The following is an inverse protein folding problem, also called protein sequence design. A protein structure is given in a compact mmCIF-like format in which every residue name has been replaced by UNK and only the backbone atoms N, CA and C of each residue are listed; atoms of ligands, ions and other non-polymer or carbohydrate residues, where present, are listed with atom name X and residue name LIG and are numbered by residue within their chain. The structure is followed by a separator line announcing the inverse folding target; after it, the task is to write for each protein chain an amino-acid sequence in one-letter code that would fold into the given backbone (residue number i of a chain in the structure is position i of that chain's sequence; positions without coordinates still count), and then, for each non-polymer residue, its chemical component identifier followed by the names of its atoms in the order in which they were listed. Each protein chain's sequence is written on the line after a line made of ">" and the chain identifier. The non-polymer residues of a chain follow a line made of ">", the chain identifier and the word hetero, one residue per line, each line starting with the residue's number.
data_IF_152750000526
#
_entry.id   IF_152750000526
#
_cell.length_a   1.000
_cell.length_b   1.000
_cell.length_c   1.000
_cell.angle_alpha   90.00
_cell.angle_beta   90.00
_cell.angle_gamma   90.00
#
_symmetry.space_group_name_H-M   'P 1'
#
loop_
_entity.id
_entity.type
_entity.pdbx_description
1 polymer ?
#
# COMPACT_ATOMS: atom_id res chain seq x y z
N UNK A 1 0.39 3.12 15.23
CA UNK A 1 -0.82 3.46 14.44
C UNK A 1 -1.97 3.20 13.82
N UNK A 2 -3.02 3.66 14.62
CA UNK A 2 -4.46 3.00 14.18
C UNK A 2 -5.49 3.80 13.32
N UNK A 3 -5.51 4.79 12.91
CA UNK A 3 -6.05 5.61 12.42
C UNK A 3 -5.80 6.58 10.84
N UNK A 4 -6.12 6.09 9.75
CA UNK A 4 -6.04 6.14 8.47
C UNK A 4 -7.01 7.11 7.59
N UNK A 5 -6.25 8.67 7.37
CA UNK A 5 -7.08 9.29 6.47
C UNK A 5 -7.93 8.42 5.36
N UNK A 6 -9.16 8.78 5.19
CA UNK A 6 -9.77 7.52 4.21
C UNK A 6 -10.39 8.35 2.99
N UNK A 7 -10.31 9.79 2.64
CA UNK A 7 -10.67 9.82 1.27
C UNK A 7 -9.57 10.56 0.85
N UNK A 8 -8.59 10.01 -0.29
CA UNK A 8 -7.47 10.46 -1.10
C UNK A 8 -7.92 11.56 -2.31
N UNK A 9 -8.67 12.28 -2.31
CA UNK A 9 -9.40 13.29 -3.29
C UNK A 9 -8.61 14.30 -3.28
N UNK A 10 -7.90 14.63 -4.77
CA UNK A 10 -7.03 15.34 -4.87
C UNK A 10 -7.43 16.58 -4.60
N UNK A 11 -8.59 17.07 -4.36
CA UNK A 11 -8.87 18.25 -3.90
C UNK A 11 -8.62 18.74 -2.16
N UNK A 12 -8.25 17.43 -1.54
CA UNK A 12 -8.19 17.76 -0.23
C UNK A 12 -6.43 18.05 -0.01
N UNK A 13 -5.89 18.18 -1.00
CA UNK A 13 -4.13 18.33 -1.14
C UNK A 13 -4.12 19.87 -1.42
N UNK A 14 -3.05 20.71 -1.11
CA UNK A 14 -2.81 21.98 -1.66
C UNK A 14 -0.97 21.89 -1.39
N UNK A 15 -0.75 21.77 -2.63
CA UNK A 15 1.08 22.04 -2.62
C UNK A 15 1.29 23.36 -2.39
N UNK A 16 2.43 23.38 -1.73
CA UNK A 16 2.94 25.09 -1.66
C UNK A 16 4.22 24.93 -2.37
N UNK A 17 4.32 26.45 -2.74
CA UNK A 17 5.90 26.62 -3.24
C UNK A 17 7.44 25.94 -2.51
N UNK A 18 7.12 25.89 -1.30
CA UNK A 18 8.14 25.53 -0.59
C UNK A 18 8.03 24.03 -0.58
N UNK A 19 7.12 23.19 -0.78
CA UNK A 19 6.99 21.84 -0.77
C UNK A 19 6.29 21.29 0.72
N UNK A 20 5.88 22.41 1.65
CA UNK A 20 4.53 21.87 2.33
C UNK A 20 2.96 21.24 1.51
N UNK A 21 2.73 20.48 2.35
CA UNK A 21 0.86 19.95 1.75
C UNK A 21 0.35 20.49 2.97
N UNK A 22 -0.96 20.86 2.41
CA UNK A 22 -2.09 21.34 3.47
C UNK A 22 -3.01 19.90 3.06
N UNK A 23 -3.40 19.45 3.93
CA UNK A 23 -4.41 18.65 3.76
C UNK A 23 -5.69 19.13 4.73
N UNK A 24 -6.64 19.18 3.99
CA UNK A 24 -8.20 19.85 4.36
C UNK A 24 -9.50 19.23 4.58
N UNK A 25 -9.37 18.20 4.19
CA UNK A 25 -10.10 17.15 4.73
C UNK A 25 -10.00 15.82 5.97
N UNK A 26 -10.28 15.73 7.22
CA UNK A 26 -10.41 14.69 7.98
C UNK A 26 -11.45 13.86 8.71
N UNK A 27 -12.72 14.31 7.82
CA UNK A 27 -14.08 13.59 7.87
C UNK A 27 -14.08 12.60 7.88
N UNK A 28 -13.25 11.44 6.97
CA UNK A 28 -13.45 9.92 6.78
C UNK A 28 -12.13 9.20 7.67
N UNK A 29 -12.18 9.58 8.86
CA UNK A 29 -10.80 8.60 9.49
C UNK A 29 -11.59 7.48 9.92
N UNK A 30 -10.89 5.90 9.52
CA UNK A 30 -11.24 4.77 9.46
C UNK A 30 -10.03 4.18 11.04
N UNK A 31 -10.36 3.85 12.15
CA UNK A 31 -9.82 3.31 13.22
C UNK A 31 -9.83 1.45 13.00
N UNK A 32 -8.41 1.16 12.91
CA UNK A 32 -8.56 0.02 12.44
C UNK A 32 -8.15 -0.60 14.03
N UNK A 33 -8.37 -1.78 14.04
CA UNK A 33 -8.17 -2.76 15.29
C UNK A 33 -6.66 -3.34 14.90
N UNK A 34 -5.61 -3.92 16.65
CA UNK A 34 -5.34 -4.74 16.20
C UNK A 34 -4.61 -5.70 15.46
N UNK A 35 -5.81 -6.40 15.68
CA UNK A 35 -6.34 -7.81 14.30
C UNK A 35 -6.45 -7.32 13.25
N UNK A 36 -6.95 -6.70 12.43
CA UNK A 36 -6.77 -5.74 11.48
C UNK A 36 -5.27 -4.89 11.03
N UNK A 37 -4.82 -4.11 11.70
CA UNK A 37 -3.68 -4.16 11.16
C UNK A 37 -2.39 -5.37 11.37
N UNK A 38 -2.31 -6.05 12.17
CA UNK A 38 -1.43 -7.30 12.33
C UNK A 38 -2.10 -8.04 10.83
N UNK A 39 -2.95 -8.05 10.39
CA UNK A 39 -3.28 -8.26 8.78
C UNK A 39 -3.11 -7.75 7.73
N UNK A 40 -2.55 -6.19 7.73
CA UNK A 40 -2.45 -5.45 7.01
C UNK A 40 -0.74 -5.84 6.86
N UNK A 41 0.08 -5.54 8.17
CA UNK A 41 1.34 -5.95 8.25
C UNK A 41 1.44 -7.22 7.61
N UNK A 42 1.19 -8.28 7.93
CA UNK A 42 1.28 -9.46 7.55
C UNK A 42 1.17 -9.68 5.66
N UNK A 43 0.15 -9.40 5.26
CA UNK A 43 -0.04 -9.05 4.05
C UNK A 43 1.01 -8.60 3.06
N UNK A 44 1.97 -7.38 3.71
CA UNK A 44 2.59 -6.43 3.20
C UNK A 44 4.31 -6.73 2.90
N UNK A 45 4.48 -7.64 4.41
CA UNK A 45 5.84 -7.98 4.65
C UNK A 45 5.64 -9.58 4.36
N UNK A 46 4.69 -10.43 3.38
CA UNK A 46 4.83 -11.52 2.77
C UNK A 46 4.69 -11.51 1.35
N UNK A 47 4.23 -10.41 0.87
CA UNK A 47 4.21 -10.06 -0.47
C UNK A 47 5.29 -8.86 -0.69
N UNK A 48 5.95 -7.86 -0.06
CA UNK A 48 6.44 -6.98 -0.30
C UNK A 48 7.98 -7.20 0.26
N UNK A 49 8.18 -7.59 1.50
CA UNK A 49 9.41 -7.40 2.54
C UNK A 49 10.39 -8.93 2.02
N UNK A 50 9.59 -9.60 2.17
CA UNK A 50 9.81 -11.48 2.22
C UNK A 50 10.00 -11.82 1.32
N UNK A 51 9.09 -11.58 -0.03
CA UNK A 51 8.60 -12.01 -1.40
C UNK A 51 8.66 -13.87 -1.00
N UNK A 52 7.78 -13.97 0.19
CA UNK A 52 7.57 -15.24 0.77
C UNK A 52 5.77 -15.63 0.21
N UNK A 53 5.57 -16.23 -1.20
CA UNK A 53 4.28 -16.48 -2.19
C UNK A 53 3.40 -17.15 -1.04
N UNK A 54 4.26 -18.23 -0.85
CA UNK A 54 3.41 -19.91 0.46
C UNK A 54 2.57 -18.92 1.16
N UNK A 55 3.69 -17.83 2.28
CA UNK A 55 2.96 -17.26 3.64
C UNK A 55 2.12 -16.17 3.07
N UNK A 56 2.36 -15.71 2.29
CA UNK A 56 0.99 -14.75 1.37
C UNK A 56 -0.03 -15.10 0.89
N UNK A 57 0.00 -16.64 0.58
CA UNK A 57 -1.29 -17.31 0.14
C UNK A 57 -1.71 -17.11 1.38
N UNK A 58 -1.57 -18.11 2.43
CA UNK A 58 -2.01 -18.38 3.39
C UNK A 58 -2.64 -17.21 4.27
N UNK A 59 -1.82 -16.28 4.40
CA UNK A 59 -2.40 -14.48 4.38
C UNK A 59 -3.19 -14.12 4.24
N UNK A 60 -3.85 -14.17 2.80
CA UNK A 60 -5.03 -13.91 2.10
C UNK A 60 -6.08 -14.64 2.23
N UNK A 61 -5.74 -15.88 2.20
CA UNK A 61 -6.75 -17.04 2.67
C UNK A 61 -7.20 -17.08 3.78
N UNK A 62 -6.34 -16.44 4.78
CA UNK A 62 -6.73 -15.97 6.64
C UNK A 62 -7.43 -15.11 6.64
N UNK A 63 -7.08 -13.75 5.52
CA UNK A 63 -7.81 -12.62 5.33
C UNK A 63 -8.93 -12.54 5.01
N UNK A 64 -8.93 -13.74 4.22
CA UNK A 64 -10.65 -13.56 3.33
C UNK A 64 -10.79 -12.94 2.18
N UNK A 65 -9.95 -12.97 1.45
CA UNK A 65 -9.09 -11.94 0.47
C UNK A 65 -9.61 -13.19 -0.89
N UNK A 66 -8.92 -14.47 -0.46
CA UNK A 66 -9.02 -15.83 -1.50
C UNK A 66 -9.49 -16.81 -0.81
N UNK A 67 -10.48 -17.17 -1.36
CA UNK A 67 -11.16 -18.74 -0.91
C UNK A 67 -9.85 -19.62 -0.55
N UNK A 68 -10.50 -20.00 1.00
CA UNK A 68 -9.55 -21.02 1.44
C UNK A 68 -9.59 -22.55 0.54
N UNK A 69 -8.28 -23.10 0.02
CA UNK A 69 -8.11 -23.75 -1.09
C UNK A 69 -8.73 -24.13 -2.18
N UNK A 70 -8.51 -22.64 -2.50
CA UNK A 70 -9.11 -22.48 -4.25
C UNK A 70 -7.84 -23.30 -4.95
N UNK A 71 -9.03 -23.89 -6.14
CA UNK A 71 -7.76 -25.00 -7.24
C UNK A 71 -7.33 -23.79 -8.15
N UNK A 72 -6.02 -23.12 -7.73
CA UNK A 72 -4.99 -22.02 -8.34
C UNK A 72 -4.24 -22.22 -7.77
N UNK A 73 -3.07 -22.20 -8.91
CA UNK A 73 -1.42 -22.32 -8.40
C UNK A 73 -0.89 -21.20 -7.40
N UNK A 74 -0.24 -21.40 -6.58
CA UNK A 74 0.42 -20.06 -5.62
C UNK A 74 1.18 -19.19 -6.00
N UNK A 75 1.91 -19.86 -7.23
CA UNK A 75 2.12 -18.96 -7.91
C UNK A 75 1.79 -18.01 -8.74
N UNK A 76 0.28 -18.50 -9.31
CA UNK A 76 -0.13 -17.70 -10.00
C UNK A 76 -1.04 -16.29 -8.72
N UNK A 77 -1.69 -16.99 -7.61
CA UNK A 77 -1.55 -16.39 -6.64
C UNK A 77 -0.61 -14.95 -6.40
N UNK A 78 0.39 -15.28 -6.05
CA UNK A 78 1.30 -13.70 -6.18
C UNK A 78 1.35 -13.39 -6.86
N UNK A 79 1.27 -13.64 -8.50
CA UNK A 79 1.53 -12.62 -9.94
C UNK A 79 0.11 -12.14 -9.58
N UNK A 80 -1.21 -12.48 -9.23
CA UNK A 80 -2.04 -11.69 -9.36
C UNK A 80 -2.14 -10.55 -8.32
N UNK A 81 -1.88 -11.24 -6.70
CA UNK A 81 -2.11 -10.38 -5.71
C UNK A 81 -0.88 -9.66 -5.64
N UNK A 82 0.49 -10.07 -5.91
CA UNK A 82 1.56 -9.32 -5.92
C UNK A 82 1.57 -7.79 -6.54
N UNK A 83 0.67 -7.47 -7.30
CA UNK A 83 0.61 -6.25 -8.52
C UNK A 83 0.19 -5.38 -7.84
N UNK A 84 -0.46 -5.13 -6.66
CA UNK A 84 -0.96 -4.16 -5.76
C UNK A 84 0.63 -3.63 -4.85
N UNK A 85 1.50 -4.26 -4.65
CA UNK A 85 2.41 -4.21 -3.57
C UNK A 85 3.74 -3.85 -4.88
N UNK A 86 3.80 -4.34 -5.95
CA UNK A 86 5.44 -4.50 -6.78
C UNK A 86 5.54 -2.62 -6.67
N UNK A 87 5.39 -1.55 -6.26
CA UNK A 87 6.02 -0.53 -6.08
C UNK A 87 7.08 -0.68 -5.26
N UNK A 88 6.61 -1.02 -3.59
CA UNK A 88 7.30 -1.21 -2.80
C UNK A 88 8.19 -2.59 -2.37
N UNK A 89 8.33 -3.40 -3.88
CA UNK A 89 8.47 -5.02 -3.59
C UNK A 89 10.12 -4.70 -3.71
N UNK A 90 11.07 -4.12 -4.96
CA UNK A 90 12.30 -3.66 -5.09
C UNK A 90 12.70 -2.36 -4.96
N UNK A 91 13.82 -2.89 -4.40
CA UNK A 91 15.07 -1.77 -3.85
C UNK A 91 15.17 -0.71 -5.09
N UNK A 92 14.31 -0.06 -5.82
CA UNK A 92 15.00 0.61 -7.39
C UNK A 92 14.23 2.08 -7.20
N UNK A 93 14.82 3.42 -8.13
CA UNK A 93 14.22 4.28 -8.32
C UNK A 93 12.58 4.17 -9.37
N UNK A 94 11.48 4.48 -9.13
CA UNK A 94 10.70 3.84 -10.34
C UNK A 94 9.58 5.51 -10.24
N UNK A 95 8.95 5.59 -11.31
CA UNK A 95 8.35 6.56 -11.89
C UNK A 95 6.89 6.31 -12.07
N UNK A 96 5.70 6.96 -10.91
CA UNK A 96 4.69 7.21 -11.37
C UNK A 96 4.37 7.76 -12.57
N UNK A 97 3.91 7.07 -13.78
CA UNK A 97 3.44 7.63 -15.13
C UNK A 97 2.29 7.26 -14.51
N UNK A 98 1.10 7.85 -15.56
CA UNK A 98 -0.47 7.86 -15.77
C UNK A 98 -0.77 6.36 -15.94
N UNK A 99 0.21 6.09 -17.03
CA UNK A 99 -0.21 4.54 -17.67
C UNK A 99 0.18 3.48 -16.80
N UNK A 100 1.70 4.10 -15.53
CA UNK A 100 1.66 2.85 -14.89
C UNK A 100 0.57 2.83 -13.51
N UNK A 101 -0.07 4.06 -13.11
CA UNK A 101 -1.21 4.32 -12.12
C UNK A 101 -2.29 3.60 -12.68
N UNK A 102 -2.83 4.01 -13.99
CA UNK A 102 -4.00 3.55 -14.78
C UNK A 102 -3.92 1.48 -14.71
N UNK A 103 -2.55 0.94 -14.81
CA UNK A 103 -2.75 0.00 -14.93
C UNK A 103 -2.41 -1.22 -13.83
N UNK A 104 -2.27 -0.42 -12.88
CA UNK A 104 -2.80 -0.77 -11.14
C UNK A 104 -4.39 -0.76 -10.77
N UNK A 105 -4.83 0.09 -11.25
CA UNK A 105 -5.84 0.32 -11.17
C UNK A 105 -7.16 -0.57 -11.74
N UNK A 106 -6.83 -0.99 -13.05
CA UNK A 106 -7.68 -1.74 -13.97
C UNK A 106 -7.49 -3.21 -13.43
N UNK A 107 -5.88 -3.47 -13.13
CA UNK A 107 -5.17 -4.72 -12.57
C UNK A 107 -6.61 -5.22 -11.32
N UNK A 108 -6.67 -4.01 -10.11
CA UNK A 108 -6.99 -4.20 -9.24
C UNK A 108 -9.16 -4.69 -9.63
N UNK A 109 -8.99 -3.85 -10.56
CA UNK A 109 -10.96 -4.46 -10.72
C UNK A 109 -11.07 -5.47 -12.01
N UNK A 110 -9.59 -6.23 -12.25
CA UNK A 110 -9.63 -7.06 -13.69
C UNK A 110 -10.61 -8.57 -13.21
N UNK A 111 -11.11 -8.71 -13.81
CA UNK A 111 -13.01 -9.78 -13.57
C UNK A 111 -11.71 -11.32 -14.74
N UNK A 112 -11.28 -10.84 -15.63
CA UNK A 112 -11.08 -11.79 -16.49
C UNK A 112 -10.29 -12.54 -16.18
N UNK A 113 -9.20 -12.37 -15.01
CA UNK A 113 -8.30 -13.51 -14.19
C UNK A 113 -9.20 -14.79 -13.91
N UNK A 114 -8.86 -15.53 -14.14
CA UNK A 114 -9.00 -16.97 -13.64
C UNK A 114 -8.81 -17.29 -11.73
N UNK A 115 -8.73 -16.16 -11.18
CA UNK A 115 -8.42 -16.14 -9.89
C UNK A 115 -9.48 -15.17 -9.59
N UNK A 116 -10.01 -14.12 -10.49
CA UNK A 116 -11.16 -13.54 -9.81
C UNK A 116 -12.19 -13.67 -9.15
N UNK A 117 -13.13 -15.09 -9.87
CA UNK A 117 -13.57 -15.86 -9.00
C UNK A 117 -13.48 -16.69 -7.79
N UNK A 118 -12.44 -16.78 -6.82
CA UNK A 118 -12.14 -16.91 -6.07
C UNK A 118 -11.56 -15.48 -5.11
N UNK A 119 -11.73 -14.44 -5.89
CA UNK A 119 -11.11 -13.56 -4.92
C UNK A 119 -11.98 -12.42 -4.42
N UNK A 120 -12.02 -11.83 -3.04
CA UNK A 120 -12.67 -10.81 -2.89
C UNK A 120 -12.20 -9.72 -1.62
N UNK A 121 -12.60 -8.83 -1.82
CA UNK A 121 -12.07 -7.34 -1.32
C UNK A 121 -13.03 -7.39 0.45
N UNK A 122 -12.68 -8.06 1.58
CA UNK A 122 -13.09 -8.22 3.01
C UNK A 122 -13.77 -6.46 3.10
N UNK A 123 -14.52 -6.10 3.94
CA UNK A 123 -14.96 -4.89 4.07
C UNK A 123 -13.86 -3.81 4.93
N UNK A 124 -12.78 -4.06 5.81
CA UNK A 124 -12.22 -3.67 6.34
C UNK A 124 -10.60 -3.06 5.68
N UNK A 125 -10.88 -3.52 4.34
CA UNK A 125 -9.66 -3.78 3.38
C UNK A 125 -10.10 -2.79 1.92
N UNK A 126 -11.59 -2.53 1.99
CA UNK A 126 -11.93 -1.58 0.70
C UNK A 126 -11.68 -0.31 1.56
N UNK A 127 -11.45 0.27 2.95
CA UNK A 127 -10.93 1.27 3.32
C UNK A 127 -9.39 1.83 2.36
N UNK A 128 -8.38 0.50 2.71
CA UNK A 128 -7.03 0.59 2.82
C UNK A 128 -7.25 0.54 0.96
N UNK A 129 -7.70 -0.11 0.39
CA UNK A 129 -7.62 -0.37 -1.33
C UNK A 129 -7.77 0.93 -1.90
N UNK A 130 -8.97 1.54 -1.17
CA UNK A 130 -9.33 2.91 -1.59
C UNK A 130 -8.43 4.20 -1.50
N UNK A 131 -7.56 3.98 -0.44
CA UNK A 131 -6.66 5.42 -0.01
C UNK A 131 -5.68 4.95 -0.85
N UNK A 132 -5.12 4.38 -1.08
CA UNK A 132 -3.79 3.56 -2.11
C UNK A 132 -4.24 3.81 -3.48
N UNK A 133 -5.59 3.31 -3.93
CA UNK A 133 -5.85 3.58 -5.65
C UNK A 133 -6.05 5.25 -5.77
N UNK A 134 -6.27 6.06 -5.02
CA UNK A 134 -6.38 7.49 -5.05
C UNK A 134 -5.14 7.75 -4.95
N UNK A 135 -4.44 7.55 -3.90
CA UNK A 135 -2.80 7.83 -3.45
C UNK A 135 -2.01 7.99 -5.08
N UNK A 136 -2.48 6.74 -5.59
CA UNK A 136 -1.58 6.24 -6.97
C UNK A 136 -2.09 6.87 -8.08
N UNK A 137 -3.60 7.43 -8.01
CA UNK A 137 -3.99 8.58 -9.29
C UNK A 137 -3.05 9.89 -8.78
N UNK A 138 -2.83 10.06 -7.40
CA UNK A 138 -2.60 11.30 -7.72
C UNK A 138 -0.97 11.38 -8.33
N UNK A 139 -0.57 9.94 -7.84
CA UNK A 139 1.13 9.90 -7.70
C UNK A 139 1.51 9.90 -9.15
N UNK A 140 0.43 9.43 -10.03
CA UNK A 140 0.48 9.31 -11.18
C UNK A 140 -0.08 10.82 -12.13
N UNK A 141 -0.81 11.63 -11.75
CA UNK A 141 -0.97 12.76 -12.20
C UNK A 141 0.31 13.91 -11.74
N UNK A 142 1.12 13.54 -10.64
CA UNK A 142 2.23 14.38 -10.49
C UNK A 142 3.84 14.10 -11.01
N UNK A 143 3.67 13.07 -11.70
CA UNK A 143 4.57 11.87 -12.35
C UNK A 143 5.65 11.66 -11.01
N UNK A 144 5.14 11.34 -10.08
CA UNK A 144 6.49 11.20 -8.64
C UNK A 144 6.97 10.07 -8.92
N UNK A 145 8.57 10.47 -8.68
CA UNK A 145 9.61 9.15 -8.80
C UNK A 145 10.48 9.39 -7.45
N UNK A 146 10.67 8.40 -7.55
CA UNK A 146 11.09 7.60 -6.16
C UNK A 146 11.57 6.35 -5.52
N UNK A 147 12.47 6.36 -4.54
CA UNK A 147 12.50 4.63 -3.77
C UNK A 147 11.80 4.09 -3.07
N UNK A 148 10.24 3.97 -3.64
CA UNK A 148 9.28 3.60 -2.42
C UNK A 148 9.43 2.43 -1.60
N UNK A 149 10.84 1.39 -2.09
CA UNK A 149 11.08 0.70 -1.15
C UNK A 149 11.18 1.04 0.04
N UNK A 150 12.19 2.40 -0.08
CA UNK A 150 13.43 2.10 0.76
C UNK A 150 12.47 3.49 1.70
N UNK A 151 11.62 4.32 1.02
CA UNK A 151 10.21 5.08 1.61
C UNK A 151 9.30 4.01 2.94
N UNK A 152 8.66 3.35 2.42
CA UNK A 152 7.83 2.21 3.00
C UNK A 152 8.75 1.14 4.20
N UNK A 153 10.34 1.59 4.15
CA UNK A 153 11.33 0.07 5.22
C UNK A 153 11.08 1.50 6.19
N UNK A 154 11.12 2.99 6.05
CA UNK A 154 11.02 4.06 6.87
C UNK A 154 10.03 3.91 7.86
N UNK A 155 8.61 3.46 7.09
CA UNK A 155 7.66 3.21 8.15
C UNK A 155 6.90 2.07 8.66
N UNK A 156 7.73 1.07 7.78
CA UNK A 156 7.16 -0.44 7.98
C UNK A 156 7.48 -0.71 9.65
N UNK A 157 6.80 -1.41 10.38
CA UNK A 157 7.03 -1.50 12.29
C UNK A 157 7.89 -2.52 12.30
N UNK A 158 8.00 -3.53 11.28
CA UNK A 158 9.34 -4.61 10.90
C UNK A 158 10.03 -4.38 10.12
N UNK A 159 10.56 -3.15 10.10
CA UNK A 159 11.55 -2.80 9.53
C UNK A 159 12.40 -2.03 9.85
N UNK A 160 13.43 -2.13 9.92
CA UNK A 160 14.63 -0.92 10.82
C UNK A 160 15.77 -0.30 9.46
N UNK A 161 14.64 0.67 8.55
CA UNK A 161 14.88 1.12 7.78
C UNK A 161 15.77 2.91 8.02
N UNK A 162 17.27 2.74 7.62
CA UNK A 162 17.36 4.20 8.02
C UNK A 162 16.29 5.25 6.98
N UNK A 163 16.41 6.38 7.31
CA UNK A 163 15.59 7.64 6.63
C UNK A 163 16.73 7.50 5.31
N UNK A 164 15.96 7.59 4.26
CA UNK A 164 16.62 7.52 2.69
C UNK A 164 16.03 9.13 2.20
N UNK A 165 14.90 9.58 2.99
CA UNK A 165 13.72 10.75 2.63
C UNK A 165 14.70 11.95 3.40
N UNK A 166 14.29 13.39 2.84
CA UNK A 166 14.62 14.40 3.82
C UNK A 166 13.51 14.55 4.97
N UNK A 167 12.01 14.09 4.74
CA UNK A 167 11.35 14.06 5.46
C UNK A 167 11.42 13.25 6.70
N UNK A 168 12.32 11.52 6.05
CA UNK A 168 12.02 10.24 7.87
C UNK A 168 13.40 11.01 8.23
N UNK A 169 14.57 11.91 7.44
CA UNK A 169 15.32 12.33 8.43
C UNK A 169 14.71 13.40 9.98
N UNK A 170 13.85 14.35 8.92
CA UNK A 170 13.15 15.39 9.88
C UNK A 170 12.66 14.68 10.73
N UNK A 171 11.89 13.62 10.62
CA UNK A 171 10.80 12.86 11.68
C UNK A 171 11.98 12.07 12.48
N UNK A 172 12.82 11.78 11.81
CA UNK A 172 13.68 10.77 13.18
C UNK A 172 14.31 11.93 14.11
N UNK A 173 14.49 13.09 13.63
CA UNK A 173 15.39 14.07 14.53
C UNK A 173 14.14 14.36 15.47
N UNK A 174 12.83 14.95 14.88
CA UNK A 174 11.56 14.94 15.70
C UNK A 174 11.65 14.24 17.29
N UNK A 175 11.34 12.89 16.52
CA UNK A 175 11.32 11.51 17.99
C UNK A 175 12.71 11.91 18.45
N UNK A 176 13.98 11.96 18.39
CA UNK A 176 14.87 11.96 19.18
C UNK A 176 14.53 13.01 19.94
N UNK A 177 14.28 14.37 19.76
CA UNK A 177 13.85 15.14 20.53
C UNK A 177 13.06 15.35 21.59
N UNK A 178 11.51 14.57 21.13
CA UNK A 178 10.37 14.51 22.20
C UNK A 178 9.58 13.27 22.16
N UNK A 179 10.31 12.07 21.79
CA UNK A 179 9.83 11.00 22.39
C UNK A 179 11.09 10.59 23.60
#
# INVERSE_FOLDING_TARGET
>A
MHKFNGDPHPGNYIFHEDGRVTFLDFGLVKHFSDSEMNTFISMVKSAAYESDIPTFRAVLENAGMLKRDAPVDTADVGTYFGRFYEPVRKDQDITWTPEYSSGIVRHTFDRSSPIAQYATVPKPFVFIQRINLGLYAILGELGASGNYRRISEEIWPFADGEPSTEMGRREAEWLAQHG
#
